data_IF_315686316653
#
_entry.id   IF_315686316653
#
_cell.length_a   1.000
_cell.length_b   1.000
_cell.length_c   1.000
_cell.angle_alpha   90.00
_cell.angle_beta   90.00
_cell.angle_gamma   90.00
#
_symmetry.space_group_name_H-M   'P 1'
#
loop_
_entity.id
_entity.type
_entity.pdbx_description
1 polymer ?
#
# COMPACT_ATOMS: atom_id res chain seq x y z
N UNK A 1 0.91 -3.22 -23.38
CA UNK A 1 1.27 -3.34 -22.50
C UNK A 1 2.37 -1.99 -21.43
N UNK A 2 1.83 -1.38 -20.90
CA UNK A 2 2.86 -0.32 -20.12
C UNK A 2 3.72 -0.70 -19.36
N UNK A 3 4.59 0.42 -19.10
CA UNK A 3 6.08 -0.39 -18.44
C UNK A 3 6.64 1.05 -17.76
N UNK A 4 6.15 2.14 -18.11
CA UNK A 4 7.06 3.56 -17.56
C UNK A 4 6.43 3.92 -16.00
N UNK A 5 6.97 4.96 -16.14
CA UNK A 5 6.58 5.63 -14.77
C UNK A 5 5.20 5.56 -14.61
N UNK A 6 4.34 6.25 -13.01
CA UNK A 6 2.83 6.21 -13.07
C UNK A 6 2.84 7.25 -13.90
N UNK A 7 1.35 7.82 -14.39
CA UNK A 7 1.75 8.88 -14.63
C UNK A 7 0.27 9.57 -14.57
N UNK A 8 0.44 10.77 -13.93
CA UNK A 8 -0.49 11.81 -13.48
C UNK A 8 -1.36 12.27 -14.06
N UNK A 9 -2.62 11.64 -14.17
CA UNK A 9 -3.62 12.31 -15.04
C UNK A 9 -5.13 12.76 -14.22
N UNK A 10 -5.82 13.62 -15.13
CA UNK A 10 -7.09 14.37 -13.93
C UNK A 10 -7.71 12.78 -14.20
N UNK A 11 -8.36 12.07 -14.48
CA UNK A 11 -9.23 10.75 -14.58
C UNK A 11 -8.48 9.75 -14.53
N UNK A 12 -8.88 8.90 -13.10
CA UNK A 12 -7.63 8.07 -12.92
C UNK A 12 -8.73 6.57 -13.37
N UNK A 13 -8.20 5.94 -14.50
CA UNK A 13 -8.49 4.47 -14.95
C UNK A 13 -7.89 3.57 -15.52
N UNK A 14 -6.47 3.50 -15.05
CA UNK A 14 -5.46 2.94 -14.71
C UNK A 14 -4.60 2.39 -13.66
N UNK A 15 -3.95 1.32 -13.77
CA UNK A 15 -3.14 0.72 -12.73
C UNK A 15 -2.12 1.89 -12.62
N UNK A 16 -1.65 1.91 -13.45
CA UNK A 16 -0.50 2.95 -13.47
C UNK A 16 -0.40 4.60 -13.45
N UNK A 17 -2.22 5.23 -13.25
CA UNK A 17 -2.40 6.01 -12.56
C UNK A 17 -2.54 6.32 -11.46
N UNK A 18 -2.58 5.03 -10.31
CA UNK A 18 -2.37 4.81 -8.68
C UNK A 18 -1.01 4.66 -8.07
N UNK A 19 -1.18 4.89 -6.93
CA UNK A 19 0.01 5.58 -5.95
C UNK A 19 0.69 3.61 -5.81
N UNK A 20 -0.19 2.43 -6.16
CA UNK A 20 0.62 1.07 -6.22
C UNK A 20 1.28 1.25 -6.76
N UNK A 21 1.25 1.57 -7.81
CA UNK A 21 2.17 1.74 -9.32
C UNK A 21 3.71 2.52 -9.36
N UNK A 22 3.10 3.64 -8.71
CA UNK A 22 3.90 4.57 -8.90
C UNK A 22 4.96 4.66 -7.53
N UNK A 23 4.63 4.50 -6.54
CA UNK A 23 5.41 4.19 -5.22
C UNK A 23 5.99 3.06 -5.09
N UNK A 24 6.03 1.64 -6.07
CA UNK A 24 6.39 0.61 -5.81
C UNK A 24 7.85 0.53 -6.96
N UNK A 25 8.42 0.51 -6.48
CA UNK A 25 9.96 0.06 -7.18
C UNK A 25 9.81 -1.45 -8.10
N UNK A 26 8.72 -1.95 -7.25
CA UNK A 26 8.70 -2.80 -8.67
C UNK A 26 7.83 -2.84 -10.02
N UNK A 27 7.16 -2.01 -9.90
CA UNK A 27 6.37 -1.40 -10.69
C UNK A 27 6.52 -0.37 -12.04
N UNK A 28 6.77 1.06 -10.81
CA UNK A 28 6.89 2.39 -11.61
C UNK A 28 8.70 2.40 -11.51
N UNK A 29 8.42 3.10 -11.88
CA UNK A 29 10.23 4.04 -11.93
C UNK A 29 10.98 4.33 -10.71
N UNK A 30 12.19 3.36 -9.94
CA UNK A 30 12.15 3.93 -9.16
C UNK A 30 13.21 4.83 -8.54
N UNK A 31 13.98 5.31 -9.43
CA UNK A 31 15.59 6.05 -9.72
C UNK A 31 14.91 6.76 -10.75
N UNK A 32 15.93 8.47 -10.29
CA UNK A 32 16.22 9.39 -11.41
C UNK A 32 17.44 10.34 -10.75
N UNK A 33 17.99 10.91 -12.14
CA UNK A 33 19.36 11.46 -11.74
C UNK A 33 19.00 13.17 -11.94
N UNK A 34 19.57 13.71 -10.94
CA UNK A 34 19.18 15.28 -10.87
C UNK A 34 20.41 15.76 -10.45
N UNK A 35 21.01 16.53 -11.51
CA UNK A 35 21.96 17.37 -10.97
C UNK A 35 23.32 16.43 -11.29
N UNK A 36 23.51 15.08 -11.86
CA UNK A 36 24.21 14.02 -11.80
C UNK A 36 24.22 13.14 -10.39
N UNK A 37 23.25 13.34 -9.02
CA UNK A 37 23.04 12.93 -8.38
C UNK A 37 22.06 11.94 -8.06
N UNK A 38 21.85 10.46 -7.68
CA UNK A 38 21.02 9.51 -7.82
C UNK A 38 19.83 9.75 -7.10
N UNK A 39 19.13 10.04 -7.49
CA UNK A 39 17.41 10.08 -6.59
C UNK A 39 16.85 8.45 -6.08
N UNK A 40 16.37 8.06 -5.49
CA UNK A 40 15.12 6.82 -5.56
C UNK A 40 14.26 7.32 -5.04
N UNK A 41 12.63 6.48 -5.12
CA UNK A 41 12.04 6.50 -3.98
C UNK A 41 11.79 5.90 -2.60
N UNK A 42 11.03 7.12 -2.10
CA UNK A 42 11.52 6.50 -0.43
C UNK A 42 12.45 7.78 -0.04
N UNK A 43 13.57 8.41 -0.82
CA UNK A 43 14.44 9.33 -0.56
C UNK A 43 13.92 10.36 0.57
N UNK A 44 14.49 10.90 1.31
CA UNK A 44 14.34 12.48 1.84
C UNK A 44 15.02 13.61 1.48
N UNK A 45 14.10 14.53 1.21
CA UNK A 45 15.00 15.68 0.26
C UNK A 45 14.82 16.97 0.91
N UNK A 46 15.82 17.89 0.73
CA UNK A 46 14.97 19.53 0.46
C UNK A 46 14.94 19.87 -0.61
N UNK A 47 14.04 20.44 -1.10
CA UNK A 47 13.33 21.02 -2.13
C UNK A 47 13.09 22.58 -1.87
N UNK A 48 13.17 23.53 -3.02
CA UNK A 48 12.63 25.01 -3.32
C UNK A 48 11.69 25.12 -3.53
N UNK A 49 10.86 25.78 -2.70
CA UNK A 49 9.29 26.51 -2.40
C UNK A 49 9.36 28.11 -2.90
N UNK A 50 8.32 28.68 -3.24
CA UNK A 50 8.15 30.14 -3.11
C UNK A 50 8.57 30.11 -1.79
N UNK A 51 8.04 29.99 -0.93
CA UNK A 51 7.96 30.27 0.66
C UNK A 51 9.38 29.73 1.28
N UNK A 52 10.30 29.36 0.58
CA UNK A 52 11.99 28.94 0.73
C UNK A 52 12.15 27.40 0.84
N UNK A 53 13.28 26.89 1.40
CA UNK A 53 13.57 25.74 1.35
C UNK A 53 12.75 24.67 2.26
N UNK A 54 12.39 23.86 1.90
CA UNK A 54 11.31 22.72 2.62
C UNK A 54 11.62 20.99 2.25
N UNK A 55 11.74 20.51 3.69
CA UNK A 55 11.70 19.07 3.54
C UNK A 55 10.88 17.89 2.91
N UNK A 56 11.19 17.24 2.20
CA UNK A 56 10.35 16.54 1.20
C UNK A 56 10.58 14.94 1.36
N UNK A 57 10.03 14.65 1.58
CA UNK A 57 9.63 12.38 0.94
C UNK A 57 8.97 12.04 -0.33
N UNK A 58 10.27 11.77 -1.08
CA UNK A 58 10.13 11.34 -2.80
C UNK A 58 9.59 9.97 -2.08
N UNK A 59 7.96 10.31 -3.00
CA UNK A 59 7.51 8.90 -2.72
C UNK A 59 7.10 8.20 -4.60
N UNK A 60 7.29 9.00 -5.41
CA UNK A 60 7.17 8.64 -6.81
C UNK A 60 7.85 9.42 -7.51
N UNK A 61 8.32 9.02 -8.66
CA UNK A 61 8.84 8.83 -10.22
C UNK A 61 7.49 9.42 -11.23
N UNK A 62 6.99 10.36 -11.33
CA UNK A 62 5.88 9.98 -12.38
C UNK A 62 6.04 11.21 -13.75
N UNK A 63 5.23 10.87 -14.68
CA UNK A 63 4.98 11.96 -15.96
C UNK A 63 3.63 12.10 -15.89
N UNK A 64 3.56 13.89 -16.00
CA UNK A 64 2.85 14.50 -16.27
C UNK A 64 2.60 14.98 -17.23
N UNK A 65 1.67 15.00 -18.40
CA UNK A 65 1.94 15.59 -19.92
C UNK A 65 3.16 15.61 -20.41
N UNK A 66 4.13 14.30 -20.40
CA UNK A 66 5.02 13.82 -20.66
C UNK A 66 6.28 14.59 -19.97
N UNK A 67 6.24 15.40 -19.40
CA UNK A 67 6.96 15.91 -18.07
C UNK A 67 7.09 15.01 -17.10
N UNK A 68 9.03 14.85 -16.59
CA UNK A 68 8.93 13.73 -15.46
C UNK A 68 9.09 14.55 -13.91
N UNK A 69 8.03 14.09 -13.38
CA UNK A 69 7.80 14.89 -11.82
C UNK A 69 8.14 13.94 -10.81
N UNK A 70 8.04 14.41 -9.77
CA UNK A 70 8.43 13.90 -8.39
C UNK A 70 7.06 14.53 -7.86
N UNK A 71 6.37 13.12 -7.04
CA UNK A 71 5.50 13.18 -6.08
C UNK A 71 5.79 13.53 -5.09
N UNK A 72 5.89 14.16 -4.05
CA UNK A 72 6.69 14.67 -2.84
C UNK A 72 5.43 14.52 -1.36
N UNK A 73 5.73 13.92 -0.45
CA UNK A 73 4.73 14.07 0.63
C UNK A 73 5.51 15.36 1.78
N UNK A 74 5.35 16.14 2.05
CA UNK A 74 5.81 17.41 3.01
C UNK A 74 5.79 16.90 4.16
N UNK A 75 7.08 17.35 4.60
CA UNK A 75 7.86 17.13 5.84
C UNK A 75 7.89 18.44 6.53
N UNK A 76 7.20 18.63 7.78
CA UNK A 76 6.87 20.03 8.61
C UNK A 76 8.25 20.44 9.07
N UNK A 77 8.76 21.53 9.56
CA UNK A 77 9.30 21.62 10.50
C UNK A 77 8.51 22.32 11.57
N UNK A 78 9.39 22.46 12.72
CA UNK A 78 8.48 23.08 13.97
C UNK A 78 7.76 24.39 13.77
N UNK A 79 8.39 25.43 13.40
CA UNK A 79 7.65 26.44 12.74
C UNK A 79 6.79 26.05 11.78
N UNK A 80 6.17 25.09 11.28
CA UNK A 80 5.26 25.24 9.94
C UNK A 80 4.21 24.35 10.89
N UNK A 81 3.98 23.96 11.48
CA UNK A 81 2.84 23.25 12.80
C UNK A 81 1.86 24.31 13.16
N UNK A 82 0.64 24.16 13.03
CA UNK A 82 -0.33 24.98 13.97
C UNK A 82 0.38 25.32 15.12
N UNK A 83 0.28 26.53 15.77
CA UNK A 83 0.69 27.08 16.77
C UNK A 83 0.44 26.42 18.06
N UNK A 84 -0.97 26.05 17.96
CA UNK A 84 -1.56 25.45 19.29
C UNK A 84 -0.69 24.23 19.75
N UNK A 85 0.13 24.16 18.85
CA UNK A 85 1.24 22.73 18.91
C UNK A 85 2.68 23.33 19.05
N UNK A 86 2.62 24.74 19.40
CA UNK A 86 4.07 25.09 19.82
C UNK A 86 4.26 24.72 21.18
N UNK A 87 5.06 23.63 21.58
CA UNK A 87 5.37 23.67 22.42
C UNK A 87 6.88 23.22 22.91
N UNK A 88 7.65 23.51 24.48
CA UNK A 88 9.09 23.61 24.77
C UNK A 88 9.15 22.58 24.35
N UNK A 89 8.63 21.66 24.32
CA UNK A 89 8.90 20.11 24.24
C UNK A 89 9.28 19.82 22.60
N UNK A 90 8.47 20.04 21.86
CA UNK A 90 8.33 19.99 20.32
C UNK A 90 10.02 21.33 19.83
N UNK A 91 9.75 22.04 20.95
CA UNK A 91 10.66 22.78 20.60
C UNK A 91 12.35 22.45 20.49
N UNK A 92 12.63 21.88 21.38
CA UNK A 92 13.60 21.16 22.28
C UNK A 92 13.66 19.65 21.05
N UNK A 93 12.81 18.81 20.84
CA UNK A 93 12.79 17.93 19.58
C UNK A 93 13.14 17.97 18.59
N UNK A 94 12.86 19.67 18.07
CA UNK A 94 13.26 20.39 16.60
C UNK A 94 14.87 20.71 16.43
N UNK A 95 15.29 21.03 17.77
CA UNK A 95 16.57 21.38 18.19
C UNK A 95 18.13 19.86 17.73
N UNK A 96 16.94 19.11 18.23
CA UNK A 96 17.60 17.68 18.48
C UNK A 96 17.49 17.20 17.54
N UNK A 97 16.68 17.49 15.86
CA UNK A 97 16.37 16.91 15.05
C UNK A 97 15.34 16.13 14.49
N UNK A 98 13.79 16.41 14.97
CA UNK A 98 12.85 16.07 14.79
C UNK A 98 12.22 16.77 13.72
N UNK A 99 11.64 15.89 13.30
CA UNK A 99 10.71 16.56 11.88
C UNK A 99 9.61 15.93 11.91
N UNK A 100 8.00 16.12 10.97
CA UNK A 100 6.54 16.01 11.05
C UNK A 100 6.58 15.40 10.02
N UNK A 101 5.86 14.08 9.75
CA UNK A 101 4.95 14.20 8.27
C UNK A 101 3.85 15.37 8.31
N UNK A 102 3.23 15.21 7.23
CA UNK A 102 1.86 15.79 7.32
C UNK A 102 1.31 14.58 6.44
N UNK A 103 0.01 14.34 6.83
CA UNK A 103 -0.85 13.11 6.33
C UNK A 103 -0.74 13.28 5.07
N UNK A 104 -0.73 12.30 4.39
CA UNK A 104 -0.86 12.29 2.90
C UNK A 104 -2.44 12.79 2.41
N UNK A 105 -3.53 12.09 3.37
CA UNK A 105 -4.91 12.70 3.35
C UNK A 105 -4.91 14.19 3.25
N UNK A 106 -4.14 14.68 3.59
CA UNK A 106 -4.28 16.04 3.87
C UNK A 106 -4.41 17.30 2.87
N UNK A 107 -5.07 18.60 2.70
CA UNK A 107 -4.27 19.54 1.53
C UNK A 107 -3.58 19.69 1.87
N UNK A 108 -3.03 20.34 0.55
CA UNK A 108 -1.44 20.26 0.12
C UNK A 108 -0.18 19.23 0.99
N UNK A 109 -0.67 18.20 1.69
CA UNK A 109 0.55 16.78 2.40
C UNK A 109 1.33 16.07 1.17
N UNK A 110 0.74 16.35 -0.41
CA UNK A 110 1.45 15.87 -1.63
C UNK A 110 1.54 16.76 -2.32
N UNK A 111 2.55 17.63 -3.27
CA UNK A 111 3.10 18.09 -3.96
C UNK A 111 3.77 17.04 -5.24
N UNK A 112 3.38 18.07 -6.39
CA UNK A 112 4.21 17.81 -7.89
C UNK A 112 5.77 18.68 -8.04
N UNK A 113 6.25 18.07 -7.95
CA UNK A 113 7.71 18.80 -8.43
C UNK A 113 8.76 18.54 -9.82
N UNK A 114 9.03 19.57 -10.35
CA UNK A 114 9.70 19.36 -11.08
C UNK A 114 11.71 19.01 -10.92
N UNK A 115 11.73 18.08 -11.21
CA UNK A 115 13.14 17.38 -10.63
C UNK A 115 14.34 18.47 -10.62
N UNK A 116 14.16 19.72 -11.04
CA UNK A 116 15.04 20.87 -10.82
C UNK A 116 14.91 21.91 -9.02
N UNK A 117 13.94 21.80 -8.87
CA UNK A 117 13.00 22.05 -7.49
C UNK A 117 14.47 21.21 -6.08
N UNK A 118 14.61 19.96 -6.77
CA UNK A 118 15.54 19.05 -5.54
C UNK A 118 17.09 19.98 -5.52
N UNK A 119 17.24 20.26 -4.07
CA UNK A 119 18.28 20.62 -3.41
C UNK A 119 19.26 19.69 -3.39
N UNK A 120 18.97 18.94 -2.54
CA UNK A 120 20.06 18.04 -2.10
C UNK A 120 19.28 16.71 -1.01
N UNK A 121 19.76 15.42 -1.30
CA UNK A 121 18.88 14.69 -0.49
C UNK A 121 19.14 14.20 1.42
N UNK A 122 18.82 14.22 2.05
CA UNK A 122 18.91 14.23 3.28
C UNK A 122 18.90 12.28 4.11
N UNK A 123 19.50 12.89 5.16
CA UNK A 123 19.78 11.01 6.14
C UNK A 123 17.98 11.51 7.37
N UNK A 124 17.13 10.56 6.94
CA UNK A 124 16.47 11.01 8.26
C UNK A 124 15.99 9.69 8.34
N UNK A 125 16.23 9.46 10.01
CA UNK A 125 16.41 8.10 10.61
C UNK A 125 14.84 7.47 11.42
N UNK A 126 14.50 6.68 12.10
CA UNK A 126 13.78 6.17 12.42
C UNK A 126 13.53 6.32 13.58
N UNK A 127 14.66 6.78 14.75
CA UNK A 127 14.75 7.26 16.10
C UNK A 127 16.07 7.92 15.93
N UNK A 128 16.45 8.84 17.21
CA UNK A 128 17.25 9.74 18.01
C UNK A 128 18.79 9.31 17.36
N UNK A 129 19.29 8.05 17.32
CA UNK A 129 20.29 7.10 16.90
C UNK A 129 21.09 6.97 16.06
N UNK A 130 20.56 7.91 15.07
CA UNK A 130 22.15 6.98 13.78
C UNK A 130 21.67 8.47 12.48
N UNK A 131 20.49 9.40 13.06
CA UNK A 131 20.58 10.70 11.71
C UNK A 131 20.40 12.27 11.98
N UNK A 132 21.43 13.08 11.54
CA UNK A 132 20.87 14.52 12.22
C UNK A 132 19.55 15.00 12.14
N UNK A 133 18.47 14.41 11.50
CA UNK A 133 16.92 14.47 11.49
C UNK A 133 16.21 12.87 11.44
N UNK A 134 14.82 13.25 12.19
CA UNK A 134 14.45 11.75 12.47
C UNK A 134 12.71 12.51 12.30
N UNK A 135 11.76 11.32 12.25
CA UNK A 135 10.62 11.69 11.78
C UNK A 135 9.78 11.24 13.21
N UNK A 136 9.32 12.10 14.34
CA UNK A 136 8.30 11.49 15.33
C UNK A 136 6.72 11.25 15.29
N UNK A 137 6.38 12.57 14.24
CA UNK A 137 4.70 12.13 14.54
C UNK A 137 4.07 12.58 12.97
N UNK A 138 3.39 12.37 13.33
CA UNK A 138 2.23 12.57 11.50
C UNK A 138 1.14 13.59 12.42
N UNK A 139 1.18 14.82 11.45
CA UNK A 139 0.02 16.14 11.89
C UNK A 139 -1.43 15.40 10.87
N UNK A 140 -2.06 15.42 11.52
CA UNK A 140 -3.23 14.85 10.00
C UNK A 140 -4.85 15.55 10.95
N UNK A 141 -5.94 15.67 10.42
CA UNK A 141 -7.31 16.28 11.21
C UNK A 141 -7.77 14.93 11.39
N UNK A 142 -8.85 15.43 12.49
CA UNK A 142 -10.27 14.66 12.85
C UNK A 142 -11.14 15.25 13.13
N UNK A 143 -12.24 15.07 13.05
CA UNK A 143 -13.40 16.12 12.61
C UNK A 143 -12.98 17.53 12.72
N UNK A 144 -12.49 17.91 11.74
CA UNK A 144 -11.43 19.50 11.02
C UNK A 144 -10.63 19.80 12.09
N UNK A 145 -10.16 18.73 13.62
CA UNK A 145 -9.17 19.44 14.42
C UNK A 145 -7.74 18.78 14.47
N UNK A 146 -6.84 19.08 13.89
CA UNK A 146 -5.28 18.88 14.00
C UNK A 146 -5.27 18.32 15.56
N UNK A 147 -4.40 17.02 14.96
CA UNK A 147 -3.82 16.21 16.06
C UNK A 147 -2.29 15.47 15.58
N UNK A 148 -2.12 14.60 16.11
CA UNK A 148 -0.99 13.81 15.99
C UNK A 148 -1.35 12.99 16.05
N UNK A 149 -0.25 11.65 15.38
CA UNK A 149 -0.11 10.44 15.55
C UNK A 149 1.43 9.84 15.98
N UNK A 150 1.46 8.92 16.35
CA UNK A 150 2.97 8.52 16.34
C UNK A 150 3.60 7.72 14.78
N UNK A 151 4.64 8.29 14.09
CA UNK A 151 5.38 8.07 13.11
C UNK A 151 5.10 6.15 12.77
N UNK A 152 5.22 5.78 14.24
CA UNK A 152 4.93 4.17 13.95
C UNK A 152 3.47 3.75 13.07
N UNK A 153 2.66 4.51 13.13
CA UNK A 153 1.18 4.37 12.61
C UNK A 153 1.23 5.15 11.32
N UNK A 154 2.52 5.04 10.15
CA UNK A 154 2.71 5.43 9.03
C UNK A 154 2.37 4.34 7.91
N UNK A 155 1.69 4.14 6.79
CA UNK A 155 2.42 3.17 5.72
C UNK A 155 3.92 3.24 5.25
N UNK A 156 4.41 2.40 5.64
CA UNK A 156 5.67 1.69 5.22
C UNK A 156 5.50 1.73 3.73
N UNK A 157 6.79 3.35 2.88
CA UNK A 157 6.68 3.35 1.47
C UNK A 157 7.37 1.94 1.47
N UNK A 158 7.06 1.64 -0.09
CA UNK A 158 7.33 0.05 -0.69
C UNK A 158 9.06 -0.04 -0.63
N UNK A 159 9.46 0.86 -1.22
CA UNK A 159 11.25 0.85 -0.87
C UNK A 159 11.65 0.44 0.64
N UNK A 160 11.12 0.82 1.32
CA UNK A 160 12.15 0.36 2.72
C UNK A 160 11.67 -1.14 2.90
N UNK A 161 10.79 -1.82 2.37
CA UNK A 161 10.91 -3.48 2.64
C UNK A 161 11.04 -4.56 0.69
N UNK A 162 11.12 -3.08 -0.37
CA UNK A 162 11.08 -4.16 -1.68
C UNK A 162 12.59 -3.49 -2.15
N UNK A 163 13.38 -3.69 -1.60
CA UNK A 163 14.82 -3.51 -2.77
C UNK A 163 14.94 -4.47 -3.75
N UNK A 164 15.39 -3.63 -5.13
CA UNK A 164 15.31 -4.16 -6.41
C UNK A 164 16.74 -4.55 -6.66
N UNK A 165 17.31 -5.66 -6.90
CA UNK A 165 18.64 -6.21 -7.43
C UNK A 165 19.03 -5.23 -8.19
N UNK A 166 20.71 -4.76 -7.25
CA UNK A 166 21.43 -4.39 -8.84
C UNK A 166 21.37 -5.65 -9.67
N UNK A 167 21.14 -4.61 -10.62
CA UNK A 167 20.85 -4.87 -12.62
C UNK A 167 21.95 -4.39 -13.16
N UNK A 168 22.43 -5.20 -14.05
CA UNK A 168 22.75 -4.36 -15.33
C UNK A 168 22.85 -3.46 -16.31
N UNK A 169 22.64 -2.05 -16.24
CA UNK A 169 22.06 -0.92 -17.07
C UNK A 169 21.63 -1.35 -18.54
N UNK A 170 22.28 -2.57 -18.80
CA UNK A 170 22.24 -2.64 -20.44
C UNK A 170 21.54 -3.89 -20.81
N UNK A 171 20.46 -3.95 -19.90
CA UNK A 171 19.38 -4.66 -20.65
C UNK A 171 18.17 -4.25 -20.39
N UNK A 172 17.21 -4.48 -21.07
CA UNK A 172 15.85 -3.83 -21.32
C UNK A 172 15.08 -4.66 -20.33
N UNK A 173 14.30 -3.61 -19.61
CA UNK A 173 13.68 -4.21 -17.74
C UNK A 173 12.18 -4.11 -18.19
N UNK A 174 11.41 -5.24 -17.70
CA UNK A 174 10.13 -5.70 -18.04
C UNK A 174 9.42 -5.62 -16.63
N UNK A 175 8.74 -4.45 -16.03
CA UNK A 175 8.11 -5.09 -14.49
C UNK A 175 6.55 -5.52 -14.47
N UNK A 176 6.15 -6.65 -14.49
CA UNK A 176 4.64 -7.11 -14.73
C UNK A 176 3.97 -6.48 -13.41
N UNK A 177 3.10 -6.28 -13.38
CA UNK A 177 2.23 -6.18 -12.18
C UNK A 177 0.86 -7.57 -11.99
N UNK A 178 1.20 -7.59 -11.26
CA UNK A 178 0.32 -9.33 -11.73
C UNK A 178 -1.20 -8.84 -10.37
N UNK A 179 -2.11 -9.18 -11.00
CA UNK A 179 -3.47 -9.21 -10.35
C UNK A 179 -4.11 -10.30 -10.56
N UNK A 180 -4.29 -11.12 -8.75
CA UNK A 180 -4.79 -12.28 -8.63
C UNK A 180 -6.34 -12.27 -8.18
N UNK A 181 -7.39 -12.79 -8.52
CA UNK A 181 -8.45 -12.84 -8.54
C UNK A 181 -8.67 -14.59 -7.92
N UNK A 182 -9.15 -14.60 -6.80
CA UNK A 182 -9.34 -15.87 -5.94
C UNK A 182 -11.02 -15.82 -5.83
N UNK A 183 -12.15 -16.41 -6.15
CA UNK A 183 -13.47 -16.69 -5.66
C UNK A 183 -13.98 -18.37 -5.53
N UNK A 184 -15.03 -18.37 -4.75
CA UNK A 184 -15.35 -19.31 -4.64
C UNK A 184 -16.66 -20.03 -5.35
N UNK A 185 -17.05 -20.38 -6.50
CA UNK A 185 -18.26 -20.55 -7.08
C UNK A 185 -18.95 -22.26 -7.25
N UNK A 186 -20.02 -22.18 -7.03
CA UNK A 186 -20.87 -23.29 -6.96
C UNK A 186 -20.80 -24.14 -9.03
N UNK A 187 -20.24 -24.96 -8.21
CA UNK A 187 -20.01 -25.88 -10.16
C UNK A 187 -21.31 -25.81 -10.51
N UNK A 188 -22.25 -26.18 -9.68
CA UNK A 188 -23.76 -26.57 -10.15
C UNK A 188 -24.90 -25.74 -9.35
N UNK A 189 -25.96 -25.39 -9.77
CA UNK A 189 -26.91 -24.54 -8.84
C UNK A 189 -27.41 -25.45 -7.73
N UNK A 190 -26.89 -26.80 -6.80
CA UNK A 190 -27.66 -28.21 -6.02
C UNK A 190 -26.32 -28.37 -5.48
N UNK A 191 -25.20 -28.09 -5.58
CA UNK A 191 -24.17 -29.05 -4.94
C UNK A 191 -23.53 -28.20 -4.07
N UNK A 192 -23.37 -28.68 -3.04
CA UNK A 192 -23.47 -28.44 -1.48
C UNK A 192 -21.38 -27.60 -1.48
N UNK A 193 -21.06 -27.91 -1.99
CA UNK A 193 -19.68 -28.21 -2.26
C UNK A 193 -18.91 -26.84 -2.88
N UNK A 194 -18.29 -25.55 -2.45
CA UNK A 194 -17.78 -24.66 -3.28
C UNK A 194 -16.72 -25.34 -4.25
N UNK A 195 -16.31 -24.42 -5.32
CA UNK A 195 -14.80 -24.72 -5.83
C UNK A 195 -14.06 -23.24 -5.99
N UNK A 196 -13.27 -23.32 -5.73
CA UNK A 196 -12.06 -22.32 -5.62
C UNK A 196 -11.73 -22.28 -6.94
N UNK A 197 -11.41 -21.10 -7.62
CA UNK A 197 -11.20 -20.23 -8.95
C UNK A 197 -10.03 -19.45 -8.84
N UNK A 198 -9.23 -20.06 -9.16
CA UNK A 198 -7.61 -18.83 -9.23
C UNK A 198 -7.22 -18.16 -10.44
N UNK A 199 -7.50 -16.56 -10.83
CA UNK A 199 -7.10 -16.39 -11.65
C UNK A 199 -6.28 -15.31 -12.22
N UNK A 200 -5.37 -15.21 -12.81
CA UNK A 200 -4.52 -13.97 -13.07
C UNK A 200 -4.91 -12.74 -14.27
N UNK A 201 -4.16 -11.79 -14.21
CA UNK A 201 -4.23 -10.90 -14.70
C UNK A 201 -3.32 -10.09 -14.85
N UNK A 202 -2.46 -9.43 -15.93
CA UNK A 202 -1.76 -8.29 -16.00
C UNK A 202 -2.06 -7.00 -16.11
N UNK A 203 -1.73 -6.31 -14.61
CA UNK A 203 -2.10 -4.73 -14.70
C UNK A 203 -1.35 -3.67 -15.64
N UNK A 204 -0.21 -4.17 -16.01
CA UNK A 204 0.22 -3.46 -17.85
C UNK A 204 -0.71 -3.39 -18.28
N UNK A 205 -1.88 -3.96 -18.45
CA UNK A 205 -2.60 -3.90 -19.86
C UNK A 205 -3.77 -3.06 -19.86
N UNK A 206 -4.01 -2.41 -20.75
CA UNK A 206 -5.04 -1.01 -20.89
C UNK A 206 -6.67 -1.90 -20.04
N UNK A 207 -7.68 -0.67 -19.50
CA UNK A 207 -8.88 -1.92 -18.98
C UNK A 207 -9.50 -2.33 -20.00
N UNK A 208 -9.68 -1.40 -21.07
CA UNK A 208 -10.11 -2.56 -22.75
C UNK A 208 -9.56 -3.67 -22.59
N UNK A 209 -8.01 -3.84 -22.46
CA UNK A 209 -7.48 -4.94 -22.88
C UNK A 209 -7.85 -6.09 -21.54
N UNK A 210 -8.03 -5.48 -20.35
CA UNK A 210 -8.41 -6.42 -19.04
C UNK A 210 -9.35 -6.46 -19.28
N UNK A 211 -10.53 -6.19 -19.81
CA UNK A 211 -11.99 -6.70 -19.68
C UNK A 211 -12.17 -8.00 -21.05
N UNK A 212 -10.99 -8.07 -21.83
CA UNK A 212 -11.03 -9.53 -23.02
C UNK A 212 -11.01 -10.62 -22.18
N UNK A 213 -11.91 -11.46 -22.76
CA UNK A 213 -11.69 -12.89 -21.62
C UNK A 213 -9.97 -13.82 -22.23
N UNK A 214 -9.57 -13.16 -23.23
CA UNK A 214 -8.35 -14.13 -23.84
C UNK A 214 -7.59 -12.94 -22.70
N UNK A 215 -8.05 -12.24 -22.06
CA UNK A 215 -6.85 -11.86 -21.08
C UNK A 215 -6.90 -11.80 -19.32
N UNK A 216 -7.66 -12.77 -19.53
CA UNK A 216 -8.03 -13.79 -17.85
C UNK A 216 -7.33 -14.71 -17.99
N UNK A 217 -6.04 -15.27 -17.35
CA UNK A 217 -5.35 -16.59 -16.97
C UNK A 217 -6.12 -17.44 -15.60
N UNK A 218 -6.38 -18.39 -16.44
CA UNK A 218 -6.81 -19.21 -15.58
C UNK A 218 -5.79 -19.94 -14.48
N UNK A 219 -5.19 -19.98 -13.27
CA UNK A 219 -4.06 -20.24 -12.89
C UNK A 219 -4.70 -22.02 -12.38
N UNK A 220 -5.93 -22.19 -12.08
CA UNK A 220 -6.68 -23.53 -11.79
C UNK A 220 -7.73 -23.43 -10.89
N UNK A 221 -8.04 -24.20 -10.27
CA UNK A 221 -9.53 -24.69 -9.45
C UNK A 221 -8.93 -25.24 -8.33
N UNK A 222 -9.48 -25.00 -6.96
CA UNK A 222 -8.97 -25.47 -5.71
C UNK A 222 -10.39 -26.18 -5.73
N UNK A 223 -9.92 -27.77 -5.53
CA UNK A 223 -11.32 -28.93 -5.37
C UNK A 223 -12.09 -28.36 -4.13
N UNK A 224 -13.01 -29.07 -3.77
CA UNK A 224 -13.55 -29.24 -2.80
C UNK A 224 -12.78 -29.63 -1.80
N UNK A 225 -12.46 -29.01 -0.50
CA UNK A 225 -11.88 -29.90 0.68
C UNK A 225 -10.11 -29.66 0.51
N UNK A 226 -9.73 -29.33 -1.08
CA UNK A 226 -8.49 -28.50 -0.81
C UNK A 226 -7.83 -27.03 -0.55
N UNK A 227 -6.79 -26.89 -0.06
CA UNK A 227 -6.28 -26.54 0.60
C UNK A 227 -5.44 -25.30 -0.28
N UNK A 228 -5.94 -23.98 -0.27
CA UNK A 228 -5.66 -22.85 -1.20
C UNK A 228 -4.10 -22.44 -1.19
N UNK A 229 -3.28 -22.82 -0.20
CA UNK A 229 -2.09 -22.64 0.35
C UNK A 229 -1.57 -23.66 -0.50
N UNK A 230 -1.53 -25.15 -0.23
CA UNK A 230 -1.02 -25.96 -1.01
C UNK A 230 -0.98 -25.77 -2.68
N UNK A 231 -2.39 -25.30 -3.21
CA UNK A 231 -2.22 -25.37 -4.78
C UNK A 231 -1.17 -23.95 -5.09
N UNK A 232 -1.70 -22.73 -4.02
CA UNK A 232 -0.90 -21.90 -4.91
C UNK A 232 1.02 -22.10 -4.88
N UNK A 233 1.00 -22.84 -3.77
CA UNK A 233 2.61 -22.69 -3.36
C UNK A 233 3.65 -22.91 -4.61
N UNK A 234 3.34 -23.30 -5.91
CA UNK A 234 4.30 -23.71 -6.94
C UNK A 234 4.41 -22.47 -7.47
N UNK A 235 3.02 -21.82 -7.66
CA UNK A 235 3.40 -20.29 -8.30
C UNK A 235 4.05 -19.29 -7.61
N UNK A 236 3.28 -18.85 -6.15
CA UNK A 236 3.98 -17.98 -5.53
C UNK A 236 5.86 -18.35 -4.80
N UNK A 237 5.97 -19.53 -5.23
CA UNK A 237 7.20 -19.49 -5.57
C UNK A 237 8.38 -19.06 -6.67
N UNK A 238 7.41 -19.32 -8.23
CA UNK A 238 8.25 -18.90 -8.59
C UNK A 238 8.10 -17.03 -8.65
N UNK A 239 6.96 -16.52 -8.44
CA UNK A 239 6.85 -15.07 -7.75
C UNK A 239 7.89 -14.71 -7.18
N UNK A 240 8.71 -15.41 -6.12
CA UNK A 240 9.42 -14.99 -5.38
C UNK A 240 10.16 -14.93 -6.08
N UNK A 241 11.02 -15.81 -6.92
CA UNK A 241 12.08 -15.61 -7.71
C UNK A 241 12.22 -14.69 -8.54
N UNK A 242 10.76 -13.98 -9.39
CA UNK A 242 10.89 -12.96 -10.21
C UNK A 242 10.44 -11.90 -9.76
N UNK A 243 10.24 -11.44 -8.12
CA UNK A 243 10.63 -10.62 -7.41
C UNK A 243 11.59 -10.01 -7.05
N UNK A 244 12.97 -11.05 -7.70
CA UNK A 244 14.40 -10.54 -7.12
C UNK A 244 14.54 -10.25 -8.89
N UNK A 245 13.85 -10.51 -9.81
CA UNK A 245 14.54 -10.03 -11.52
C UNK A 245 15.49 -11.62 -12.24
N UNK A 246 14.39 -11.78 -13.41
CA UNK A 246 15.16 -13.26 -14.07
C UNK A 246 15.64 -12.30 -15.10
N UNK A 247 16.41 -12.98 -15.86
CA UNK A 247 16.86 -12.69 -17.13
C UNK A 247 16.24 -13.79 -17.67
N UNK A 248 15.61 -13.53 -19.49
CA UNK A 248 15.11 -13.77 -20.16
C UNK A 248 14.89 -13.74 -21.63
N UNK A 249 15.46 -14.47 -22.51
CA UNK A 249 15.73 -14.74 -24.04
C UNK A 249 14.21 -14.47 -24.46
N UNK A 250 14.07 -13.69 -25.26
CA UNK A 250 12.32 -13.26 -25.53
C UNK A 250 12.84 -12.93 -27.29
N UNK A 251 12.35 -13.68 -27.84
CA UNK A 251 12.55 -13.34 -29.79
C UNK A 251 13.98 -12.82 -29.61
N UNK A 252 15.26 -13.29 -29.34
CA UNK A 252 16.24 -13.10 -29.40
C UNK A 252 17.01 -11.93 -28.48
N UNK A 253 15.98 -11.84 -28.09
CA UNK A 253 16.37 -9.84 -27.10
C UNK A 253 16.26 -10.87 -25.51
N UNK A 254 17.46 -10.39 -24.88
CA UNK A 254 17.77 -10.66 -23.73
C UNK A 254 17.52 -9.52 -22.57
N UNK A 255 16.24 -9.82 -22.05
CA UNK A 255 15.49 -8.85 -21.15
C UNK A 255 15.98 -9.17 -19.34
N UNK A 256 15.22 -8.73 -18.83
CA UNK A 256 15.21 -8.59 -17.22
C UNK A 256 13.72 -8.77 -16.89
N UNK A 257 13.33 -9.31 -16.33
CA UNK A 257 11.93 -9.52 -15.71
C UNK A 257 11.91 -9.56 -14.42
N UNK A 258 11.04 -8.77 -14.24
CA UNK A 258 10.53 -8.51 -12.85
C UNK A 258 9.18 -8.66 -12.97
N UNK A 259 8.14 -9.22 -12.28
CA UNK A 259 6.83 -9.31 -11.41
C UNK A 259 6.93 -9.74 -10.21
N UNK A 260 5.89 -8.95 -9.64
CA UNK A 260 5.32 -8.84 -7.84
C UNK A 260 3.84 -9.04 -8.34
N UNK A 261 3.26 -9.23 -7.24
CA UNK A 261 1.69 -8.84 -6.88
C UNK A 261 1.52 -7.81 -6.56
N UNK A 262 0.56 -6.66 -7.51
CA UNK A 262 0.24 -6.21 -7.56
C UNK A 262 -1.04 -5.72 -7.23
N UNK A 263 -2.01 -6.73 -7.15
CA UNK A 263 -3.60 -6.64 -6.56
C UNK A 263 -3.73 -7.91 -6.15
N UNK A 264 -4.31 -8.18 -5.21
CA UNK A 264 -5.37 -9.69 -5.00
C UNK A 264 -6.81 -8.99 -4.74
N UNK A 265 -7.75 -9.23 -5.59
CA UNK A 265 -9.17 -9.26 -5.64
C UNK A 265 -10.09 -10.43 -5.00
N UNK A 266 -10.53 -10.61 -4.18
CA UNK A 266 -11.34 -11.36 -3.82
C UNK A 266 -12.46 -10.77 -2.99
N UNK A 267 -13.66 -11.86 -3.01
CA UNK A 267 -15.10 -11.76 -1.92
C UNK A 267 -14.54 -11.37 -0.76
N UNK A 268 -15.71 -11.30 -0.20
CA UNK A 268 -15.35 -10.97 1.04
C UNK A 268 -14.63 -11.44 1.98
N UNK A 269 -14.89 -12.92 2.60
CA UNK A 269 -14.04 -14.19 3.17
C UNK A 269 -13.22 -14.21 3.35
N UNK A 270 -12.96 -15.08 1.36
CA UNK A 270 -11.21 -14.82 1.25
C UNK A 270 -10.59 -13.82 1.32
N UNK A 271 -10.74 -12.60 0.56
CA UNK A 271 -10.10 -11.08 1.32
C UNK A 271 -9.36 -11.57 2.02
N UNK A 272 -10.35 -11.56 3.36
CA UNK A 272 -9.93 -11.38 5.09
C UNK A 272 -9.02 -12.18 4.98
N UNK A 273 -8.97 -13.80 4.27
CA UNK A 273 -7.98 -14.83 4.52
C UNK A 273 -6.91 -14.04 4.05
N UNK A 274 -7.10 -13.93 2.83
CA UNK A 274 -5.54 -13.41 2.05
C UNK A 274 -4.88 -12.26 2.78
N UNK A 275 -5.71 -11.48 3.33
CA UNK A 275 -5.38 -10.43 4.14
C UNK A 275 -4.60 -10.78 5.67
N UNK A 276 -4.94 -11.94 5.92
CA UNK A 276 -4.39 -12.46 7.26
C UNK A 276 -5.63 -12.06 8.45
N UNK A 277 -6.70 -11.34 8.23
CA UNK A 277 -7.76 -11.09 9.34
C UNK A 277 -9.13 -12.19 9.24
N UNK A 278 -9.42 -11.89 10.20
CA UNK A 278 -10.58 -13.02 10.69
C UNK A 278 -12.07 -12.75 9.84
N UNK A 279 -12.68 -13.14 9.14
CA UNK A 279 -13.85 -13.42 8.49
C UNK A 279 -14.22 -12.09 9.31
N UNK A 280 -15.84 -11.00 8.47
CA UNK A 280 -16.99 -10.23 9.21
C UNK A 280 -17.15 -10.78 10.32
N UNK A 281 -17.63 -11.64 10.85
CA UNK A 281 -18.24 -12.31 12.11
C UNK A 281 -17.00 -11.67 13.09
N UNK A 282 -15.68 -11.78 12.97
CA UNK A 282 -15.26 -11.69 13.95
C UNK A 282 -14.95 -9.94 14.96
N UNK A 283 -14.99 -10.12 16.15
CA UNK A 283 -14.98 -8.56 17.11
C UNK A 283 -14.22 -7.50 16.38
N UNK A 284 -12.72 -8.00 15.06
CA UNK A 284 -12.25 -6.93 14.59
C UNK A 284 -11.62 -7.68 13.26
N UNK A 285 -12.75 -7.72 12.43
CA UNK A 285 -13.22 -8.68 10.97
C UNK A 285 -13.54 -7.24 9.84
N UNK A 286 -12.77 -5.63 9.81
CA UNK A 286 -12.56 -4.94 8.67
C UNK A 286 -11.02 -5.31 8.36
N UNK A 287 -10.95 -5.69 7.58
CA UNK A 287 -9.28 -5.74 6.63
C UNK A 287 -8.30 -4.36 6.76
N UNK A 288 -8.91 -3.26 7.04
CA UNK A 288 -8.57 -2.02 6.79
C UNK A 288 -8.41 -1.30 8.32
N UNK A 289 -9.01 -1.27 8.91
CA UNK A 289 -8.98 -1.09 10.23
C UNK A 289 -9.08 -2.07 11.79
N UNK A 290 -8.74 -1.46 12.93
CA UNK A 290 -8.58 -2.43 13.55
C UNK A 290 -10.62 -1.94 14.78
N UNK A 291 -11.34 -1.31 14.22
CA UNK A 291 -12.89 -1.09 14.62
C UNK A 291 -13.20 -2.74 15.02
N UNK A 292 -13.74 -2.70 16.08
CA UNK A 292 -14.83 -3.54 16.94
C UNK A 292 -15.94 -3.34 16.01
N UNK A 293 -16.89 -4.65 15.59
CA UNK A 293 -17.88 -4.55 15.26
C UNK A 293 -18.69 -3.52 15.49
N UNK A 294 -19.05 -3.12 16.97
CA UNK A 294 -20.03 -2.22 17.80
C UNK A 294 -19.94 -1.18 17.51
N UNK A 295 -18.27 -0.82 16.70
CA UNK A 295 -17.60 0.54 16.37
C UNK A 295 -17.49 0.95 15.10
N UNK A 296 -18.12 -0.17 13.88
CA UNK A 296 -17.91 -0.16 12.48
C UNK A 296 -18.75 1.40 12.09
N UNK A 297 -20.01 1.18 12.63
CA UNK A 297 -20.61 2.78 12.02
C UNK A 297 -20.91 3.59 12.76
N UNK A 298 -20.02 4.05 13.59
CA UNK A 298 -19.24 5.00 14.06
C UNK A 298 -19.09 6.35 13.46
N UNK A 299 -19.48 7.34 13.58
CA UNK A 299 -19.35 8.39 12.83
C UNK A 299 -18.18 9.12 13.71
N UNK A 300 -17.74 9.25 14.23
CA UNK A 300 -15.72 9.44 15.33
C UNK A 300 -15.06 8.45 15.10
N UNK A 301 -15.40 7.40 14.53
CA UNK A 301 -14.16 6.46 14.48
C UNK A 301 -12.83 7.42 13.32
N UNK A 302 -11.67 7.44 14.60
CA UNK A 302 -10.46 8.23 14.25
C UNK A 302 -9.39 6.52 13.81
N UNK A 303 -10.10 6.71 11.81
CA UNK A 303 -9.56 5.74 11.15
C UNK A 303 -7.81 5.72 11.34
N UNK A 304 -7.01 7.08 11.01
CA UNK A 304 -5.91 7.33 11.33
C UNK A 304 -5.31 6.46 12.33
N UNK A 305 -5.98 6.19 13.82
CA UNK A 305 -5.17 6.23 14.93
C UNK A 305 -5.16 4.48 14.40
N UNK A 306 -6.51 3.92 13.78
CA UNK A 306 -7.14 2.28 14.10
C UNK A 306 -6.72 1.75 12.87
N UNK A 307 -6.05 2.04 11.83
CA UNK A 307 -5.70 1.55 10.86
C UNK A 307 -5.18 0.45 10.93
N UNK A 308 -4.83 -0.86 9.92
CA UNK A 308 -4.27 -1.46 9.87
C UNK A 308 -2.91 -1.83 9.03
N UNK A 309 -1.71 -1.72 9.22
CA UNK A 309 -0.62 -1.32 8.69
C UNK A 309 0.02 -2.75 8.89
N UNK A 310 1.16 -3.09 7.26
CA UNK A 310 1.48 -4.38 7.63
C UNK A 310 2.63 -4.82 8.53
N UNK A 311 3.64 -3.61 8.76
CA UNK A 311 4.27 -4.10 9.72
C UNK A 311 3.99 -4.66 11.32
N UNK A 312 2.85 -3.71 11.47
CA UNK A 312 2.22 -3.84 12.86
C UNK A 312 1.80 -5.13 13.07
N UNK A 313 1.25 -5.45 11.90
CA UNK A 313 0.37 -6.83 11.70
C UNK A 313 1.54 -8.00 11.85
N UNK A 314 2.69 -7.62 11.29
CA UNK A 314 3.75 -8.59 11.72
C UNK A 314 4.24 -8.67 12.84
N UNK A 315 4.30 -7.89 13.71
CA UNK A 315 4.71 -7.85 15.09
C UNK A 315 3.56 -8.38 15.83
N UNK A 316 2.10 -7.97 15.63
CA UNK A 316 1.26 -8.78 16.06
C UNK A 316 1.76 -10.61 16.05
N UNK A 317 1.31 -10.61 15.23
CA UNK A 317 1.93 -11.94 14.60
C UNK A 317 3.48 -12.89 15.35
N UNK A 318 4.58 -11.84 15.37
CA UNK A 318 5.51 -11.98 16.14
C UNK A 318 5.15 -12.60 17.73
N UNK A 319 4.49 -11.45 18.14
CA UNK A 319 4.23 -11.42 19.58
C UNK A 319 2.94 -13.17 19.75
N UNK A 320 2.34 -13.59 19.09
CA UNK A 320 1.42 -14.08 18.55
C UNK A 320 2.10 -15.82 18.57
N UNK A 321 3.52 -15.85 17.94
CA UNK A 321 4.66 -17.29 17.86
C UNK A 321 4.90 -17.70 19.03
N UNK A 322 5.21 -16.43 20.10
CA UNK A 322 5.77 -16.55 21.33
C UNK A 322 4.74 -16.78 22.59
N UNK A 323 3.60 -16.95 22.35
CA UNK A 323 2.85 -17.57 22.65
C UNK A 323 2.62 -19.21 23.01
N UNK A 324 2.82 -19.66 24.47
CA UNK A 324 3.18 -21.20 24.25
C UNK A 324 1.90 -22.12 24.27
N UNK A 325 0.63 -21.86 24.40
CA UNK A 325 -0.49 -22.50 24.37
C UNK A 325 -1.23 -21.95 23.26
N UNK A 326 -1.74 -23.20 22.37
CA UNK A 326 -2.68 -23.39 21.69
C UNK A 326 -3.89 -22.55 21.81
N UNK A 327 -4.58 -22.03 22.73
CA UNK A 327 -5.48 -21.87 23.94
C UNK A 327 -5.69 -20.20 23.78
N UNK A 328 -4.17 -19.51 24.33
CA UNK A 328 -4.02 -18.88 24.44
C UNK A 328 -3.42 -17.27 23.04
N UNK A 329 -3.06 -18.10 21.76
CA UNK A 329 -2.98 -18.06 20.76
C UNK A 329 -4.53 -17.50 19.95
N UNK A 330 -5.07 -18.55 19.90
CA UNK A 330 -6.36 -18.35 19.82
C UNK A 330 -7.02 -17.32 20.02
N UNK A 331 -7.24 -17.16 21.15
CA UNK A 331 -7.75 -15.86 21.92
C UNK A 331 -6.96 -14.68 21.74
N UNK A 332 -5.82 -14.36 21.37
CA UNK A 332 -4.81 -13.09 21.38
C UNK A 332 -4.83 -13.26 19.80
N UNK A 333 -4.90 -14.31 18.80
CA UNK A 333 -5.66 -14.07 17.18
C UNK A 333 -7.11 -12.72 17.61
N UNK A 334 -8.00 -13.74 18.45
CA UNK A 334 -9.58 -12.99 18.23
C UNK A 334 -9.48 -11.66 18.88
N UNK A 335 -9.01 -11.26 19.77
CA UNK A 335 -8.39 -10.15 20.11
C UNK A 335 -8.15 -8.95 19.53
N UNK A 336 -7.10 -9.28 18.04
CA UNK A 336 -6.64 -8.85 17.23
C UNK A 336 -7.60 -8.67 15.69
N UNK A 337 -8.46 -9.47 15.04
CA UNK A 337 -8.96 -9.96 14.60
C UNK A 337 -8.01 -11.15 13.70
N UNK A 338 -6.66 -11.14 14.07
CA UNK A 338 -5.84 -12.33 13.12
C UNK A 338 -5.91 -13.64 12.96
N UNK A 339 -6.16 -14.30 11.57
CA UNK A 339 -5.96 -15.81 11.54
C UNK A 339 -5.04 -16.14 12.39
N UNK A 340 -5.19 -17.32 12.88
CA UNK A 340 -4.13 -18.32 13.34
C UNK A 340 -2.85 -18.85 12.60
N UNK A 341 -2.75 -18.55 11.38
CA UNK A 341 -2.05 -19.22 10.17
C UNK A 341 -1.42 -17.96 9.26
N UNK A 342 -0.51 -17.58 8.80
CA UNK A 342 -0.27 -16.27 7.75
C UNK A 342 -0.97 -16.62 6.41
N UNK A 343 -1.02 -15.78 5.44
CA UNK A 343 -1.55 -16.68 4.75
C UNK A 343 0.01 -16.40 3.70
N UNK A 344 -0.05 -17.79 2.79
CA UNK A 344 1.00 -17.99 1.63
C UNK A 344 1.29 -16.72 0.93
N UNK A 345 0.68 -16.15 1.05
CA UNK A 345 1.29 -14.54 0.07
C UNK A 345 1.63 -13.53 0.48
N UNK A 346 2.04 -13.93 2.04
CA UNK A 346 3.08 -13.08 2.75
C UNK A 346 4.30 -13.18 2.72
N UNK A 347 4.56 -14.25 1.95
CA UNK A 347 5.82 -14.87 0.96
C UNK A 347 5.89 -14.01 0.31
N UNK A 348 5.65 -13.06 -0.24
CA UNK A 348 6.01 -12.46 -1.59
C UNK A 348 6.16 -10.84 -0.60
N UNK A 349 6.82 -9.97 -1.90
CA UNK A 349 6.72 -8.41 -1.35
C UNK A 349 5.64 -7.50 -1.24
N UNK A 350 4.75 -7.29 -0.64
CA UNK A 350 3.09 -6.94 -0.49
C UNK A 350 3.04 -6.20 0.54
N UNK A 351 2.39 -5.36 0.58
CA UNK A 351 1.47 -4.86 1.76
C UNK A 351 0.04 -5.28 1.61
N UNK A 352 -0.42 -6.22 2.62
CA UNK A 352 -1.57 -6.68 2.25
C UNK A 352 -2.83 -6.39 2.54
N UNK A 353 -2.73 -4.96 3.77
CA UNK A 353 -3.94 -4.18 3.42
C UNK A 353 -4.64 -3.08 3.10
N UNK A 354 -3.66 -2.66 1.87
CA UNK A 354 -3.39 -1.88 0.76
C UNK A 354 -3.60 -2.83 -0.77
N UNK A 355 -2.76 -3.87 -0.62
CA UNK A 355 -2.97 -4.35 -1.89
C UNK A 355 -3.84 -5.22 -1.95
N UNK A 356 -4.79 -5.91 -0.44
CA UNK A 356 -6.56 -6.51 -0.80
C UNK A 356 -7.53 -5.50 -0.03
N UNK A 357 -7.71 -5.05 -1.57
CA UNK A 357 -8.43 -3.62 -1.58
C UNK A 357 -9.94 -4.43 -0.46
N UNK A 358 -10.66 -3.64 0.50
CA UNK A 358 -11.94 -3.79 0.67
C UNK A 358 -13.31 -3.75 -0.01
N UNK A 359 -14.55 -4.30 0.02
CA UNK A 359 -15.46 -4.90 -0.82
C UNK A 359 -16.05 -3.28 -0.24
N UNK A 360 -16.29 -2.11 -1.56
CA UNK A 360 -17.15 -1.41 -0.98
C UNK A 360 -18.55 -1.70 -0.74
N UNK A 361 -19.10 -2.48 -0.87
CA UNK A 361 -20.47 -3.24 -0.84
C UNK A 361 -20.59 -3.61 0.75
N UNK A 362 -19.39 -3.96 0.96
CA UNK A 362 -19.19 -4.43 2.60
C UNK A 362 -19.37 -2.72 3.73
N UNK A 363 -18.71 -1.88 3.07
CA UNK A 363 -18.86 -0.49 4.23
C UNK A 363 -20.28 0.10 3.70
N UNK A 364 -21.25 -0.33 2.96
CA UNK A 364 -22.19 0.47 2.83
C UNK A 364 -23.34 -0.69 3.38
N UNK A 365 -23.06 -2.04 3.17
CA UNK A 365 -24.21 -3.06 3.30
C UNK A 365 -25.28 -2.75 4.59
N UNK A 366 -26.72 -3.09 4.49
CA UNK A 366 -27.22 -2.06 5.42
C UNK A 366 -27.62 -1.31 5.89
N UNK A 367 -26.52 -0.37 5.00
CA UNK A 367 -26.41 1.38 5.41
C UNK A 367 -26.69 2.27 4.07
N UNK A 368 -28.25 1.90 3.37
CA UNK A 368 -28.46 2.00 2.36
C UNK A 368 -28.67 3.96 2.84
N UNK A 369 -29.54 3.94 4.11
CA UNK A 369 -29.60 5.59 4.02
C UNK A 369 -28.75 6.32 4.67
N UNK A 370 -26.91 6.12 5.01
CA UNK A 370 -25.67 6.47 5.21
C UNK A 370 -25.65 6.85 3.83
N UNK A 371 -25.49 5.41 2.67
CA UNK A 371 -25.25 5.53 1.13
C UNK A 371 -26.22 7.06 0.95
N UNK A 372 -27.13 6.94 0.76
CA UNK A 372 -28.43 7.95 0.50
C UNK A 372 -28.16 9.24 0.68
N UNK A 373 -27.79 9.23 2.47
CA UNK A 373 -27.57 10.72 3.11
C UNK A 373 -26.17 11.16 2.46
N UNK A 374 -25.07 10.24 2.08
CA UNK A 374 -23.92 10.97 1.67
C UNK A 374 -24.42 11.38 0.27
N UNK A 375 -24.88 10.86 -0.57
CA UNK A 375 -25.28 10.77 -1.92
C UNK A 375 -26.18 12.32 -2.13
N UNK A 376 -26.90 12.00 -1.56
CA UNK A 376 -28.02 13.72 -1.17
C UNK A 376 -27.62 14.56 -0.84
N UNK A 377 -26.19 14.80 0.23
CA UNK A 377 -25.35 15.84 0.25
C UNK A 377 -24.66 16.14 -0.56
N UNK A 378 -23.80 15.37 -1.31
CA UNK A 378 -23.00 15.49 -2.59
C UNK A 378 -23.80 15.92 -3.31
N UNK A 379 -25.42 15.59 -4.07
CA UNK A 379 -25.96 16.37 -4.79
C UNK A 379 -26.17 17.45 -4.67
N UNK A 380 -26.66 18.17 -3.20
CA UNK A 380 -26.90 19.27 -2.78
C UNK A 380 -26.25 20.41 -2.79
N UNK A 381 -24.76 20.01 -2.89
CA UNK A 381 -23.66 20.89 -3.13
C UNK A 381 -23.36 21.32 -4.06
N UNK A 382 -24.27 21.65 -5.38
CA UNK A 382 -24.25 22.21 -6.57
C UNK A 382 -25.08 24.23 -6.38
#
# INVERSE_FOLDING_TARGET
>A
MYFGPALEVKEKSEFWHGDLWGESPQFGQETIVIKQVLYQIGDYVYYNEITGKKFGHILAIILENNIEKLKIQHVLTFDELPESFHTTIRQQQSRDGALWLLDRDEYNAIILLEPQAIIQKITVGQNNNSANKYIIEILYKHNNHWKFRSALLDYKHPSEYTAIPNHNNSLPVYKFFLDLYYDDFGTYRNVYHSLGGVYLQFGNMTFNDRKQLKNHFVLGFVPFGGDFDDFIKPFIKEICQLEKGKVFEINGVRCLIIASLGQVTADLPQGNDLACIKRHGAIKGCRSCQATKEKLTSADLNIPLIARYHHITDELYNRMETIITATDQRKFATEYGLRNKKSILDLLKRERHLQTPQDVYHLTAEKIQRLLHITVNLLSND
#
